data_IF_139543421829
#
_entry.id   IF_139543421829
#
_cell.length_a   1.000
_cell.length_b   1.000
_cell.length_c   1.000
_cell.angle_alpha   90.00
_cell.angle_beta   90.00
_cell.angle_gamma   90.00
#
_symmetry.space_group_name_H-M   'P 1'
#
loop_
_entity.id
_entity.type
_entity.pdbx_description
1 polymer ?
#
# COMPACT_ATOMS: atom_id res chain seq x y z
N UNK A 1 12.00 -36.01 3.20
CA UNK A 1 11.75 -34.34 2.74
C UNK A 1 10.40 -34.05 3.98
N UNK A 2 10.03 -33.13 5.01
CA UNK A 2 8.76 -33.05 5.71
C UNK A 2 8.20 -32.19 4.44
N UNK A 3 6.69 -32.78 3.75
CA UNK A 3 6.03 -31.53 2.73
C UNK A 3 5.52 -30.85 3.75
N UNK A 4 5.53 -29.60 3.32
CA UNK A 4 4.68 -28.11 3.38
C UNK A 4 3.41 -28.09 3.46
N UNK A 5 2.51 -28.07 4.15
CA UNK A 5 1.07 -27.87 3.84
C UNK A 5 0.56 -26.38 3.48
N UNK A 6 -0.42 -26.04 2.81
CA UNK A 6 -0.47 -24.75 2.22
C UNK A 6 -0.91 -23.77 3.14
N UNK A 7 -1.34 -24.23 4.08
CA UNK A 7 -1.87 -23.07 5.47
C UNK A 7 -0.22 -22.77 5.96
N UNK A 8 0.73 -23.42 6.31
CA UNK A 8 1.95 -23.29 6.32
C UNK A 8 2.91 -22.29 5.35
N UNK A 9 2.81 -22.78 4.39
CA UNK A 9 3.07 -21.54 2.85
C UNK A 9 2.13 -20.29 3.62
N UNK A 10 0.99 -20.42 3.45
CA UNK A 10 0.23 -18.75 3.44
C UNK A 10 0.62 -18.26 4.86
N UNK A 11 1.10 -19.08 5.54
CA UNK A 11 1.02 -18.06 7.06
C UNK A 11 2.59 -17.16 6.98
N UNK A 12 3.47 -18.10 6.29
CA UNK A 12 4.93 -17.66 6.08
C UNK A 12 4.52 -16.42 5.14
N UNK A 13 3.86 -16.56 4.01
CA UNK A 13 4.17 -15.47 3.05
C UNK A 13 3.33 -14.72 3.35
N UNK A 14 2.02 -14.40 4.34
CA UNK A 14 1.75 -13.19 4.66
C UNK A 14 2.52 -12.79 5.93
N UNK A 15 3.44 -13.33 6.57
CA UNK A 15 4.28 -12.46 7.53
C UNK A 15 5.28 -11.93 6.65
N UNK A 16 5.46 -12.48 5.48
CA UNK A 16 6.93 -11.81 4.58
C UNK A 16 6.31 -11.02 3.74
N UNK A 17 5.04 -10.80 3.43
CA UNK A 17 4.43 -9.84 2.42
C UNK A 17 3.47 -8.89 2.80
N UNK A 18 2.86 -8.83 4.64
CA UNK A 18 1.73 -8.71 4.57
C UNK A 18 0.36 -8.87 3.83
N UNK A 19 -0.14 -7.89 3.86
CA UNK A 19 -1.45 -7.87 3.19
C UNK A 19 -1.02 -7.78 1.79
N UNK A 20 -0.56 -8.39 1.36
CA UNK A 20 -0.06 -7.62 -0.15
C UNK A 20 -0.71 -8.49 -1.62
N UNK A 21 -0.86 -9.72 -1.35
CA UNK A 21 -1.76 -10.96 -1.96
C UNK A 21 -2.24 -11.88 -1.22
N UNK A 22 -3.76 -11.65 -2.72
CA UNK A 22 -4.63 -13.04 -1.98
C UNK A 22 -3.58 -14.56 -2.59
N UNK A 23 -3.75 -15.36 -1.67
CA UNK A 23 -3.47 -16.81 -1.31
C UNK A 23 -4.37 -17.95 -1.60
N UNK A 24 -5.78 -17.40 -2.25
CA UNK A 24 -6.70 -18.23 -2.38
C UNK A 24 -7.23 -19.39 -3.44
N UNK A 25 -6.15 -18.90 -4.49
CA UNK A 25 -6.03 -19.88 -5.34
C UNK A 25 -4.82 -20.74 -5.43
N UNK A 26 -3.83 -21.06 -4.33
CA UNK A 26 -2.20 -21.29 -3.77
C UNK A 26 -3.01 -22.92 -3.74
N UNK A 27 -1.97 -23.98 -4.68
CA UNK A 27 -1.96 -25.20 -4.73
C UNK A 27 -0.29 -25.58 -4.30
N UNK A 28 -0.10 -25.73 -3.19
CA UNK A 28 1.25 -26.03 -3.00
C UNK A 28 1.95 -27.01 -2.76
N UNK A 29 2.60 -27.33 -4.02
CA UNK A 29 3.06 -28.87 -3.94
C UNK A 29 4.56 -29.01 -3.73
N UNK A 30 5.40 -27.75 -3.59
CA UNK A 30 7.08 -27.98 -2.91
C UNK A 30 7.57 -26.57 -3.45
N UNK A 31 8.65 -26.49 -3.07
CA UNK A 31 9.19 -25.17 -3.04
C UNK A 31 9.49 -24.42 -4.55
N UNK A 32 9.83 -25.24 -5.61
CA UNK A 32 10.34 -25.32 -6.98
C UNK A 32 8.93 -25.50 -8.07
N UNK A 33 7.83 -26.24 -7.49
CA UNK A 33 6.81 -25.81 -8.31
C UNK A 33 5.52 -24.55 -8.15
N UNK A 34 5.50 -23.52 -9.24
CA UNK A 34 4.84 -22.65 -9.44
C UNK A 34 3.40 -22.72 -8.89
N UNK A 35 3.26 -21.62 -8.08
CA UNK A 35 2.26 -21.28 -7.44
C UNK A 35 1.42 -20.35 -7.98
N UNK A 36 -0.22 -19.84 -8.03
CA UNK A 36 -0.77 -19.21 -8.34
C UNK A 36 -1.39 -18.08 -7.07
N UNK A 37 -0.88 -16.81 -7.16
CA UNK A 37 -1.09 -15.89 -6.37
C UNK A 37 -1.79 -14.50 -6.82
N UNK A 38 -2.73 -14.07 -6.36
CA UNK A 38 -2.96 -12.79 -6.50
C UNK A 38 -2.76 -11.33 -6.13
N UNK A 39 -2.49 -10.65 -6.77
CA UNK A 39 -1.59 -9.08 -6.79
C UNK A 39 -3.27 -8.23 -6.55
N UNK A 40 -3.38 -7.96 -5.64
CA UNK A 40 -4.44 -6.66 -4.82
C UNK A 40 -4.14 -5.73 -5.79
N UNK A 41 -3.70 -5.29 -6.83
CA UNK A 41 -3.73 -4.59 -7.70
C UNK A 41 -3.02 -4.71 -9.31
N UNK A 42 -2.73 -5.62 -9.64
CA UNK A 42 -2.57 -6.47 -10.77
C UNK A 42 -3.37 -7.75 -10.99
N UNK A 43 -4.03 -8.58 -10.52
CA UNK A 43 -4.40 -9.48 -10.77
C UNK A 43 -3.52 -10.65 -10.34
N UNK A 44 -4.08 -12.08 -10.99
CA UNK A 44 -3.23 -13.38 -10.84
C UNK A 44 -1.75 -13.48 -11.41
N UNK A 45 -0.59 -14.01 -11.07
CA UNK A 45 0.32 -14.78 -11.59
C UNK A 45 1.00 -15.82 -11.12
N UNK A 46 1.94 -16.42 -11.46
CA UNK A 46 2.46 -17.23 -11.23
C UNK A 46 3.75 -17.17 -10.37
N UNK A 47 4.31 -17.88 -9.46
CA UNK A 47 5.64 -17.87 -8.75
C UNK A 47 6.10 -19.18 -7.82
N UNK A 48 7.04 -19.15 -7.61
CA UNK A 48 7.48 -20.23 -7.15
C UNK A 48 7.89 -20.30 -5.50
N UNK A 49 7.25 -20.80 -5.07
CA UNK A 49 7.61 -20.35 -3.47
C UNK A 49 9.08 -19.76 -3.02
N UNK A 50 9.56 -20.59 -3.44
CA UNK A 50 10.96 -20.53 -3.29
C UNK A 50 11.11 -18.68 -3.51
N UNK A 51 11.31 -19.12 -4.41
CA UNK A 51 10.91 -16.82 -4.81
C UNK A 51 10.04 -16.19 -4.52
N UNK A 52 9.32 -16.30 -3.71
CA UNK A 52 8.08 -15.75 -3.23
C UNK A 52 8.66 -15.75 -1.54
N UNK A 53 9.15 -16.80 -0.77
CA UNK A 53 9.25 -16.43 0.72
C UNK A 53 11.20 -16.26 0.46
N UNK A 54 11.61 -16.95 -0.17
CA UNK A 54 13.12 -16.54 0.41
C UNK A 54 13.81 -15.14 -0.32
N UNK A 55 13.72 -15.33 -1.58
CA UNK A 55 13.94 -13.93 -2.21
C UNK A 55 12.76 -12.76 -2.12
N UNK A 56 11.51 -12.95 -1.38
CA UNK A 56 10.70 -11.79 -1.48
C UNK A 56 10.46 -11.58 -2.85
N UNK A 57 10.27 -12.43 -3.89
CA UNK A 57 9.96 -11.95 -4.98
C UNK A 57 8.29 -12.05 -4.64
N UNK A 58 7.32 -10.77 -5.98
CA UNK A 58 6.58 -10.88 -5.94
C UNK A 58 5.48 -10.29 -7.10
N UNK A 59 4.82 -10.28 -7.64
CA UNK A 59 3.92 -9.83 -8.57
C UNK A 59 4.95 -8.69 -9.79
N UNK A 60 5.02 -9.62 -10.74
CA UNK A 60 6.11 -8.81 -11.55
C UNK A 60 5.79 -7.17 -12.08
N UNK A 61 4.68 -6.69 -12.31
CA UNK A 61 4.20 -5.41 -12.28
C UNK A 61 4.77 -4.83 -11.48
N UNK A 62 4.22 -4.91 -10.17
CA UNK A 62 4.68 -4.07 -9.23
C UNK A 62 6.29 -4.11 -9.16
N UNK A 63 6.85 -5.19 -9.59
CA UNK A 63 9.01 -4.90 -9.56
C UNK A 63 9.11 -4.61 -10.65
N UNK A 64 8.38 -3.93 -11.88
CA UNK A 64 8.51 -3.39 -13.10
C UNK A 64 8.45 -2.04 -12.57
N UNK A 65 7.19 -1.34 -11.82
CA UNK A 65 6.62 -0.03 -11.62
C UNK A 65 7.56 0.12 -10.10
N UNK A 66 8.14 -0.45 -9.97
CA UNK A 66 8.73 0.05 -8.73
C UNK A 66 10.77 -0.11 -9.21
N UNK A 67 10.83 -0.52 -10.06
CA UNK A 67 12.09 -0.39 -10.71
C UNK A 67 12.32 1.00 -12.04
N UNK A 68 11.32 0.96 -12.41
CA UNK A 68 10.63 2.29 -13.08
C UNK A 68 10.45 3.50 -12.54
N UNK A 69 10.50 3.81 -11.15
CA UNK A 69 10.25 4.37 -9.79
C UNK A 69 8.43 4.73 -9.90
N UNK A 70 7.96 3.60 -10.60
CA UNK A 70 6.16 3.87 -10.45
C UNK A 70 5.72 3.47 -8.99
N UNK A 71 6.51 2.98 -8.89
CA UNK A 71 6.16 2.34 -7.17
C UNK A 71 6.21 3.64 -6.09
N UNK A 72 5.40 4.70 -6.02
CA UNK A 72 5.47 5.80 -5.35
C UNK A 72 6.23 7.05 -5.92
N UNK A 73 5.43 7.62 -6.77
CA UNK A 73 5.76 8.84 -7.25
C UNK A 73 6.05 9.59 -6.38
N UNK A 74 7.33 10.00 -6.31
CA UNK A 74 7.79 11.15 -5.55
C UNK A 74 7.47 12.62 -5.85
N UNK A 75 7.91 13.26 -5.39
CA UNK A 75 8.23 14.89 -5.65
C UNK A 75 8.92 15.34 -6.30
N UNK A 76 10.22 14.77 -6.42
CA UNK A 76 10.97 14.37 -6.76
C UNK A 76 11.23 14.33 -8.40
N UNK A 77 10.73 12.73 -8.29
CA UNK A 77 10.29 12.44 -9.84
C UNK A 77 9.05 13.33 -10.76
N UNK A 78 8.31 14.03 -10.22
CA UNK A 78 7.34 14.98 -10.67
C UNK A 78 8.27 16.29 -11.60
N UNK A 79 9.22 16.16 -10.33
CA UNK A 79 10.10 17.49 -11.20
C UNK A 79 10.68 17.10 -12.33
N UNK A 80 11.04 16.00 -12.72
CA UNK A 80 12.09 15.88 -13.82
C UNK A 80 11.38 14.61 -14.81
N UNK A 81 9.91 14.25 -14.63
CA UNK A 81 8.94 13.56 -15.32
C UNK A 81 7.48 14.29 -15.32
N UNK A 82 7.06 15.46 -15.73
CA UNK A 82 5.97 16.33 -14.95
C UNK A 82 4.53 15.45 -15.90
N UNK A 83 4.77 15.29 -17.10
CA UNK A 83 3.82 14.06 -17.71
C UNK A 83 3.29 13.25 -16.68
N UNK A 84 3.72 12.39 -16.02
CA UNK A 84 3.75 11.16 -15.18
C UNK A 84 2.68 11.74 -14.24
N UNK A 85 2.86 13.23 -13.97
CA UNK A 85 1.48 13.82 -12.80
C UNK A 85 0.49 14.44 -13.00
N UNK A 86 -0.12 14.04 -14.82
CA UNK A 86 -1.30 14.41 -15.17
C UNK A 86 -2.13 13.62 -14.86
N UNK A 87 -2.16 12.39 -14.72
CA UNK A 87 -2.90 11.54 -14.26
C UNK A 87 -3.80 11.22 -13.52
N UNK A 88 -5.37 11.11 -13.39
CA UNK A 88 -6.08 11.36 -11.94
C UNK A 88 -5.19 10.20 -11.01
N UNK A 89 -5.62 11.10 -9.47
CA UNK A 89 -5.04 10.31 -8.28
C UNK A 89 -6.57 10.76 -7.69
N UNK A 90 -5.78 10.33 -6.22
CA UNK A 90 -6.77 10.39 -4.92
C UNK A 90 -5.52 10.85 -3.93
N UNK A 91 -5.53 11.96 -3.36
CA UNK A 91 -5.17 12.11 -1.69
C UNK A 91 -5.92 11.77 -0.89
N UNK A 92 -6.02 10.72 -0.08
CA UNK A 92 -6.67 10.21 1.33
C UNK A 92 -6.45 10.56 2.52
N UNK A 93 -7.33 10.86 3.43
CA UNK A 93 -6.89 10.71 5.10
C UNK A 93 -7.87 9.08 5.63
N UNK A 94 -7.80 8.14 6.14
CA UNK A 94 -8.10 6.96 6.53
C UNK A 94 -8.03 7.71 8.15
N UNK A 95 -8.96 7.13 8.73
CA UNK A 95 -8.93 6.83 10.21
C UNK A 95 -8.58 5.32 10.81
N UNK A 96 -7.48 5.17 11.08
CA UNK A 96 -7.47 4.00 11.92
C UNK A 96 -7.54 3.60 13.42
N UNK A 97 -7.88 2.22 13.74
CA UNK A 97 -8.40 2.39 15.54
C UNK A 97 -7.91 0.57 15.33
N UNK A 98 -7.40 0.68 16.84
CA UNK A 98 -7.68 -0.96 17.21
C UNK A 98 -7.87 -0.72 18.56
N UNK A 99 -7.87 -1.35 19.78
CA UNK A 99 -8.07 -1.40 20.77
C UNK A 99 -6.50 -0.82 21.56
N UNK A 100 -5.87 -0.50 20.73
CA UNK A 100 -4.54 0.41 21.68
C UNK A 100 -4.24 1.60 21.55
N UNK A 101 -4.49 1.32 20.23
CA UNK A 101 -4.22 2.90 19.27
C UNK A 101 -5.34 3.72 18.24
N UNK A 102 -5.17 4.80 18.23
CA UNK A 102 -5.93 5.52 16.83
C UNK A 102 -5.09 6.46 16.59
N UNK A 103 -5.33 6.62 15.57
CA UNK A 103 -4.52 7.85 14.44
C UNK A 103 -4.92 7.58 13.15
N UNK A 104 -4.55 8.70 12.17
CA UNK A 104 -4.66 8.33 10.91
C UNK A 104 -3.98 8.62 10.16
N UNK A 105 -3.82 8.07 8.86
CA UNK A 105 -3.24 7.59 7.75
C UNK A 105 -3.28 8.85 6.81
N UNK A 106 -2.42 9.43 6.12
CA UNK A 106 -2.53 10.36 4.87
C UNK A 106 -2.05 9.41 4.02
N UNK A 107 -2.47 9.16 2.54
CA UNK A 107 -1.58 8.88 1.44
C UNK A 107 -2.11 9.83 0.47
N UNK A 108 -1.13 8.62 -1.00
CA UNK A 108 -2.10 8.98 -2.15
C UNK A 108 -2.30 7.60 -2.91
N UNK A 109 -3.31 7.65 -4.03
CA UNK A 109 -3.10 6.26 -5.18
C UNK A 109 -3.90 7.16 -6.59
N UNK A 110 -3.38 5.89 -7.78
CA UNK A 110 -3.89 6.41 -9.29
C UNK A 110 -4.77 4.99 -9.11
N UNK A 111 -5.08 4.35 -8.24
CA UNK A 111 -6.53 3.47 -8.22
C UNK A 111 -7.22 4.13 -8.04
N UNK A 112 -8.62 4.02 -9.11
CA UNK A 112 -9.73 4.22 -9.21
C UNK A 112 -10.61 4.48 -7.97
N UNK A 113 -10.01 3.30 -7.01
CA UNK A 113 -11.16 3.54 -5.60
C UNK A 113 -9.87 3.14 -4.02
N UNK A 114 -9.97 4.20 -3.55
CA UNK A 114 -8.46 4.96 -2.84
C UNK A 114 -8.70 3.21 -1.34
N UNK A 115 -10.43 3.31 -0.95
CA UNK A 115 -10.46 1.90 -0.03
C UNK A 115 -9.79 0.72 -0.76
N UNK A 116 -9.22 0.44 -1.75
CA UNK A 116 -8.54 -0.76 -2.34
C UNK A 116 -7.21 -0.90 -1.75
N UNK A 117 -6.77 0.27 -1.14
CA UNK A 117 -5.72 0.09 -0.27
C UNK A 117 -5.29 -0.25 1.32
N UNK A 118 -6.91 -0.54 1.67
CA UNK A 118 -6.86 -1.03 3.05
C UNK A 118 -8.10 -2.26 3.05
N UNK A 119 -8.17 -2.95 1.81
CA UNK A 119 -8.62 -4.56 1.63
C UNK A 119 -8.31 -5.51 2.28
N UNK A 120 -7.06 -5.22 2.96
CA UNK A 120 -6.47 -6.63 3.75
C UNK A 120 -5.30 -5.86 5.37
N UNK A 121 -6.20 -4.93 5.90
CA UNK A 121 -5.50 -4.56 7.20
C UNK A 121 -6.39 -5.59 8.59
N UNK A 122 -6.01 -6.63 7.95
CA UNK A 122 -6.30 -7.54 9.05
C UNK A 122 -6.44 -7.04 10.55
N UNK A 123 -5.44 -5.97 11.21
CA UNK A 123 -5.25 -5.87 12.21
C UNK A 123 -5.80 -4.30 12.70
N UNK A 124 -6.14 -3.37 11.93
CA UNK A 124 -6.87 -2.06 12.52
C UNK A 124 -8.41 -2.22 11.46
N UNK A 125 -9.17 -1.91 12.10
CA UNK A 125 -10.61 -1.49 11.49
C UNK A 125 -10.47 -0.26 11.16
N UNK A 126 -10.66 0.63 9.39
CA UNK A 126 -10.84 1.87 9.13
C UNK A 126 -11.76 2.13 8.79
N UNK A 127 -11.92 3.66 8.60
CA UNK A 127 -12.57 4.69 7.82
C UNK A 127 -12.15 5.56 7.09
N UNK A 128 -12.83 5.60 5.61
CA UNK A 128 -12.22 6.68 4.53
C UNK A 128 -12.84 7.52 5.13
N UNK A 129 -12.14 9.38 5.86
CA UNK A 129 -12.60 9.72 6.11
C UNK A 129 -12.73 11.18 4.88
N UNK A 130 -11.65 11.17 4.24
CA UNK A 130 -11.48 12.17 3.10
C UNK A 130 -10.89 10.97 1.72
N UNK A 131 -11.44 11.27 0.55
CA UNK A 131 -10.90 10.92 -0.33
C UNK A 131 -11.26 12.41 -1.44
N UNK A 132 -9.82 13.19 -2.05
CA UNK A 132 -10.44 14.00 -2.97
C UNK A 132 -9.88 13.75 -4.12
N UNK A 133 -10.15 13.74 -5.40
CA UNK A 133 -9.83 13.42 -6.51
C UNK A 133 -9.09 14.83 -7.24
N UNK A 134 -7.98 14.79 -7.69
CA UNK A 134 -7.61 15.82 -8.46
C UNK A 134 -5.93 14.53 -9.29
N UNK A 135 -5.24 15.93 -9.55
CA UNK A 135 -3.95 15.15 -10.90
C UNK A 135 -2.82 15.12 -9.66
N UNK A 136 -2.32 13.92 -10.10
CA UNK A 136 -1.32 12.99 -9.26
C UNK A 136 -0.14 13.76 -9.04
N UNK A 137 -0.37 14.88 -9.55
CA UNK A 137 0.88 15.96 -8.93
C UNK A 137 0.92 16.38 -7.70
N UNK A 138 -0.90 17.26 -7.79
CA UNK A 138 -1.25 17.83 -6.59
C UNK A 138 -1.34 16.96 -5.33
N UNK A 139 -1.81 15.77 -5.75
CA UNK A 139 -2.01 14.48 -4.56
C UNK A 139 -0.56 14.71 -3.86
N UNK A 140 0.74 13.98 -4.46
CA UNK A 140 2.09 14.17 -4.26
C UNK A 140 2.61 15.31 -3.50
N UNK A 141 2.04 16.52 -3.88
CA UNK A 141 2.50 17.76 -3.17
C UNK A 141 1.73 17.78 -1.79
N UNK A 142 0.23 17.62 -2.18
CA UNK A 142 -0.48 18.02 -0.43
C UNK A 142 -0.05 16.76 0.63
N UNK A 143 -0.03 15.27 0.12
CA UNK A 143 0.66 14.57 0.95
C UNK A 143 1.90 15.07 1.66
N UNK A 144 2.97 15.31 0.67
CA UNK A 144 4.17 15.89 1.40
C UNK A 144 3.79 16.80 2.12
N UNK A 145 2.93 18.27 1.87
CA UNK A 145 2.94 19.47 3.01
C UNK A 145 2.08 18.89 4.09
N UNK A 146 1.29 17.84 4.04
CA UNK A 146 0.72 17.66 5.42
C UNK A 146 1.76 16.67 6.19
N UNK A 147 2.45 15.81 5.73
CA UNK A 147 3.89 15.15 6.28
C UNK A 147 4.76 16.32 7.04
N UNK A 148 4.88 17.21 6.22
CA UNK A 148 5.67 17.84 6.76
C UNK A 148 5.16 18.58 8.05
N UNK A 149 3.95 19.51 7.81
CA UNK A 149 3.08 20.32 8.67
C UNK A 149 2.89 19.41 10.47
N UNK A 150 2.56 18.01 10.09
CA UNK A 150 1.65 17.29 11.26
C UNK A 150 2.94 16.35 11.58
N UNK A 151 2.61 16.54 13.19
CA UNK A 151 3.58 15.29 13.80
C UNK A 151 3.56 13.94 13.46
N UNK A 152 4.38 13.21 12.61
CA UNK A 152 4.72 11.58 12.41
C UNK A 152 4.41 10.87 13.83
N UNK A 153 3.79 9.91 13.62
CA UNK A 153 2.81 8.58 14.50
C UNK A 153 3.77 7.40 13.63
N UNK A 154 4.32 6.55 14.38
CA UNK A 154 4.40 5.27 14.04
C UNK A 154 3.59 4.23 14.73
N UNK A 155 2.71 3.34 13.91
CA UNK A 155 1.77 2.68 14.77
C UNK A 155 2.35 1.39 15.72
N UNK A 156 1.67 0.83 16.48
CA UNK A 156 2.14 -0.33 17.16
C UNK A 156 2.63 -1.75 16.16
N UNK A 157 1.48 -1.43 15.17
CA UNK A 157 1.25 -2.89 14.18
C UNK A 157 1.85 -2.02 13.20
N UNK A 158 3.04 -3.11 12.35
CA UNK A 158 3.60 -2.22 11.09
C UNK A 158 2.77 -2.70 10.57
N UNK A 159 2.25 -2.12 8.95
CA UNK A 159 1.90 -2.35 7.84
C UNK A 159 2.59 -1.54 6.57
N UNK A 160 1.97 -1.40 5.50
CA UNK A 160 2.42 -0.94 4.25
C UNK A 160 2.61 0.75 4.02
N UNK A 161 2.75 1.72 4.51
CA UNK A 161 2.93 2.71 4.42
C UNK A 161 2.49 2.91 5.88
N UNK A 162 3.01 2.39 6.77
CA UNK A 162 3.12 2.89 8.64
C UNK A 162 3.95 3.99 8.90
N UNK A 163 4.80 4.69 7.92
CA UNK A 163 5.44 5.91 8.01
C UNK A 163 4.79 7.32 7.82
N UNK A 164 3.42 6.71 7.34
CA UNK A 164 3.10 8.19 6.80
C UNK A 164 1.67 8.23 7.70
N UNK A 165 2.04 8.39 8.89
CA UNK A 165 0.87 8.15 9.90
C UNK A 165 0.79 9.36 11.16
N UNK A 166 -0.22 9.98 11.79
CA UNK A 166 0.04 11.22 12.59
C UNK A 166 -1.08 10.75 13.53
N UNK A 167 -1.34 11.53 14.85
CA UNK A 167 -1.90 11.93 15.77
C UNK A 167 -3.30 12.68 15.71
N UNK A 168 -3.11 13.66 14.42
CA UNK A 168 -3.84 15.20 14.71
C UNK A 168 -4.55 14.72 13.35
N UNK A 169 -6.01 15.45 13.58
CA UNK A 169 -6.62 14.93 12.43
C UNK A 169 -6.09 16.39 11.23
N UNK A 170 -5.81 15.81 10.21
CA UNK A 170 -5.01 16.08 8.98
C UNK A 170 -6.71 16.67 8.51
N UNK A 171 -7.36 16.85 8.25
CA UNK A 171 -8.75 17.33 7.36
C UNK A 171 -8.72 19.12 7.42
N UNK A 172 -8.79 20.14 8.90
CA UNK A 172 -8.68 20.97 8.72
C UNK A 172 -7.20 21.59 8.11
N UNK A 173 -5.97 21.03 7.72
CA UNK A 173 -5.10 21.74 6.90
C UNK A 173 -5.50 21.45 5.65
N UNK A 174 -5.88 20.00 5.38
CA UNK A 174 -6.18 19.63 3.88
C UNK A 174 -6.97 20.58 3.15
N UNK A 175 -7.87 20.89 3.70
CA UNK A 175 -9.08 21.84 3.70
C UNK A 175 -8.57 23.30 3.09
N UNK A 176 -7.81 23.78 4.05
CA UNK A 176 -7.32 24.86 3.50
C UNK A 176 -6.04 24.52 2.50
N UNK A 177 -5.33 23.76 2.50
CA UNK A 177 -4.31 23.28 1.12
C UNK A 177 -4.99 23.45 -0.29
N UNK A 178 -6.48 22.89 -0.19
CA UNK A 178 -7.66 22.89 -1.31
C UNK A 178 -8.10 24.21 -1.88
N UNK A 179 -7.93 25.18 -0.80
CA UNK A 179 -8.81 26.59 -1.15
C UNK A 179 -7.49 27.18 -0.16
N UNK A 180 -6.57 27.65 -1.13
CA UNK A 180 -5.66 28.39 -0.94
C UNK A 180 -6.01 30.15 -0.94
#
# INVERSE_FOLDING_TARGET
MRRKKNEVFILDAKKKHGAKYDYSEVDYINAYTKIKVICAAHGSFEITPTKHLSRGDGCPECGFLKRKGIGGITEARLKNEPELGRVDAWVYIAYMESCEERFFKIGHTTNKYPENRFSFFDMYSWTMERAVNMSLCEAVRLEGELKRALPGYRPLLKFNGYTECTLEDPWPLLKKLLNP
#
